data_IF_894910366729
#
_entry.id   IF_894910366729
#
_cell.length_a   1.000
_cell.length_b   1.000
_cell.length_c   1.000
_cell.angle_alpha   90.00
_cell.angle_beta   90.00
_cell.angle_gamma   90.00
#
_symmetry.space_group_name_H-M   'P 1'
#
loop_
_entity.id
_entity.type
_entity.pdbx_description
1 polymer ?
#
# COMPACT_ATOMS: atom_id res chain seq x y z
N UNK A 1 14.51 7.79 15.93
CA UNK A 1 13.35 6.71 14.77
C UNK A 1 11.38 6.96 15.94
N UNK A 2 10.83 7.48 15.81
CA UNK A 2 9.45 8.24 16.46
C UNK A 2 8.54 6.81 16.46
N UNK A 3 8.02 6.49 17.69
CA UNK A 3 6.85 5.99 17.84
C UNK A 3 6.09 6.91 18.36
N UNK A 4 4.95 6.54 18.19
CA UNK A 4 3.34 7.12 18.32
C UNK A 4 2.98 5.75 19.22
N UNK A 5 2.61 5.98 20.40
CA UNK A 5 1.75 5.06 21.15
C UNK A 5 0.43 4.91 21.07
N UNK A 6 -0.11 3.90 20.14
CA UNK A 6 -1.68 3.91 20.36
C UNK A 6 -2.31 2.85 21.44
N UNK A 7 -3.29 3.47 22.53
CA UNK A 7 -3.67 2.63 23.45
C UNK A 7 -5.03 1.47 22.39
N UNK A 8 -5.06 0.50 22.59
CA UNK A 8 -6.21 -0.36 21.66
C UNK A 8 -6.63 -1.25 22.72
N UNK A 9 -7.96 -1.47 22.88
CA UNK A 9 -8.63 -2.25 23.57
C UNK A 9 -8.56 -3.84 23.09
N UNK A 10 -8.18 -4.99 24.06
CA UNK A 10 -8.04 -6.38 23.33
C UNK A 10 -9.19 -7.41 24.34
N UNK A 11 -9.76 -7.94 23.79
CA UNK A 11 -10.40 -9.46 24.57
C UNK A 11 -9.32 -9.82 25.44
N UNK A 12 -9.88 -10.07 26.76
CA UNK A 12 -9.38 -10.75 27.66
C UNK A 12 -8.59 -12.54 27.33
N UNK A 13 -9.48 -12.58 26.24
CA UNK A 13 -9.21 -14.33 25.83
C UNK A 13 -8.29 -14.22 24.64
N UNK A 14 -8.01 -13.11 23.84
CA UNK A 14 -7.09 -12.72 22.78
C UNK A 14 -5.92 -12.83 23.32
N UNK A 15 -5.79 -11.76 24.70
CA UNK A 15 -4.53 -11.77 25.40
C UNK A 15 -3.82 -13.10 25.82
N UNK A 16 -4.80 -13.32 26.74
CA UNK A 16 -4.17 -14.83 27.29
C UNK A 16 -4.06 -16.40 26.39
N UNK A 17 -4.62 -15.70 24.76
CA UNK A 17 -3.96 -17.07 23.95
C UNK A 17 -3.15 -16.32 23.15
N UNK A 18 -2.57 -15.11 23.43
CA UNK A 18 -1.02 -14.90 22.53
C UNK A 18 0.20 -14.63 24.10
N UNK A 19 -0.72 -15.10 25.08
CA UNK A 19 0.23 -15.11 26.28
C UNK A 19 0.70 -16.41 26.37
N UNK A 20 -0.35 -17.25 26.06
CA UNK A 20 0.34 -18.75 26.21
C UNK A 20 1.36 -19.48 24.87
N UNK A 21 1.03 -18.62 23.56
CA UNK A 21 1.94 -19.04 22.81
C UNK A 21 3.11 -18.05 22.71
N UNK A 22 3.57 -17.46 24.13
CA UNK A 22 4.80 -16.51 23.90
C UNK A 22 5.21 -15.45 22.90
N UNK A 23 4.36 -15.41 22.00
CA UNK A 23 4.13 -14.20 21.13
C UNK A 23 4.11 -12.65 21.84
N UNK A 24 4.76 -12.33 20.75
CA UNK A 24 5.10 -11.06 20.82
C UNK A 24 3.90 -9.88 20.17
N UNK A 25 3.02 -9.51 21.27
CA UNK A 25 2.21 -8.79 20.97
C UNK A 25 2.17 -7.61 19.76
N UNK A 26 3.50 -6.67 20.32
CA UNK A 26 3.65 -5.62 19.79
C UNK A 26 4.30 -5.65 18.42
N UNK A 27 4.93 -7.26 17.91
CA UNK A 27 5.25 -7.41 16.40
C UNK A 27 4.69 -7.30 16.03
N UNK A 28 3.36 -8.54 16.41
CA UNK A 28 2.07 -8.82 15.66
C UNK A 28 1.26 -7.75 15.10
N UNK A 29 1.06 -6.84 16.09
CA UNK A 29 0.40 -5.15 15.56
C UNK A 29 1.29 -4.70 15.00
N UNK A 30 2.65 -4.07 15.29
CA UNK A 30 3.38 -3.65 14.35
C UNK A 30 2.94 -4.60 12.79
N UNK A 31 3.67 -5.20 12.58
CA UNK A 31 3.41 -6.43 11.47
C UNK A 31 2.03 -5.90 10.84
N UNK A 32 1.30 -6.30 11.33
CA UNK A 32 -0.19 -6.50 10.64
C UNK A 32 -0.17 -4.96 10.51
N UNK A 33 -0.45 -3.81 11.15
CA UNK A 33 -0.78 -2.52 10.62
C UNK A 33 0.03 -2.48 9.82
N UNK A 34 1.59 -2.63 9.68
CA UNK A 34 2.72 -2.43 8.18
C UNK A 34 1.55 -3.18 7.21
N UNK A 35 1.66 -4.56 7.43
CA UNK A 35 0.75 -4.86 6.25
C UNK A 35 -0.20 -4.27 5.84
N UNK A 36 -1.29 -3.92 6.35
CA UNK A 36 -2.75 -3.35 5.99
C UNK A 36 -2.35 -1.87 5.25
N UNK A 37 -1.51 -1.24 5.87
CA UNK A 37 -0.76 0.22 5.15
C UNK A 37 -0.70 0.12 3.92
N UNK A 38 0.35 -1.10 3.87
CA UNK A 38 0.73 -1.14 2.09
C UNK A 38 -0.46 -1.69 1.49
N UNK A 39 -0.70 -2.58 1.77
CA UNK A 39 -2.01 -2.97 0.98
C UNK A 39 -2.84 -2.14 0.49
N UNK A 40 -2.95 -0.54 1.35
CA UNK A 40 -4.07 0.21 1.01
C UNK A 40 -3.02 1.21 -0.03
N UNK A 41 -1.88 1.19 0.35
CA UNK A 41 -0.77 2.16 -0.35
C UNK A 41 -1.23 1.14 -2.29
N UNK A 42 -0.72 0.23 -2.41
CA UNK A 42 -0.82 -0.27 -3.62
C UNK A 42 -2.16 -0.60 -3.84
N UNK A 43 -3.09 -0.07 -3.52
CA UNK A 43 -4.48 -0.28 -3.98
C UNK A 43 -4.94 1.21 -4.01
N UNK A 44 -4.09 1.79 -3.68
CA UNK A 44 -4.45 3.00 -4.31
C UNK A 44 -3.84 3.33 -5.50
N UNK A 45 -2.53 2.82 -5.65
CA UNK A 45 -1.63 3.48 -6.73
C UNK A 45 -2.25 2.40 -7.59
N UNK A 46 -2.82 1.28 -7.45
CA UNK A 46 -3.44 -0.08 -8.38
C UNK A 46 -4.71 1.46 -8.82
N UNK A 47 -5.37 2.30 -8.49
CA UNK A 47 -6.64 2.40 -8.88
C UNK A 47 -5.99 3.59 -9.91
N UNK A 48 -5.22 4.77 -8.82
CA UNK A 48 -4.74 5.63 -10.15
C UNK A 48 -4.06 5.43 -11.15
N UNK A 49 -3.46 4.10 -11.89
CA UNK A 49 -2.90 3.32 -12.85
C UNK A 49 -3.98 3.34 -13.64
N UNK A 50 -5.40 2.60 -12.90
CA UNK A 50 -6.01 2.29 -14.31
C UNK A 50 -6.86 3.23 -14.39
N UNK A 51 -7.38 4.33 -13.72
CA UNK A 51 -8.21 6.05 -13.97
C UNK A 51 -7.20 6.59 -15.16
N UNK A 52 -5.58 6.08 -14.84
CA UNK A 52 -4.58 6.95 -16.20
C UNK A 52 -4.33 5.71 -17.66
N UNK A 53 -4.72 4.92 -17.47
CA UNK A 53 -4.86 3.80 -18.37
C UNK A 53 -6.22 4.21 -19.41
N UNK A 54 -7.41 4.38 -18.08
CA UNK A 54 -8.80 4.31 -19.35
C UNK A 54 -8.51 5.69 -19.53
N UNK A 55 -8.02 6.83 -19.48
CA UNK A 55 -7.87 8.38 -20.37
C UNK A 55 -6.98 7.79 -21.20
N UNK A 56 -5.38 7.30 -21.38
CA UNK A 56 -4.89 7.20 -22.40
C UNK A 56 -5.05 6.14 -23.40
N UNK A 57 -6.32 4.96 -23.10
CA UNK A 57 -6.77 3.85 -23.57
C UNK A 57 -7.92 5.15 -25.11
N UNK A 58 -8.18 6.42 -24.16
CA UNK A 58 -8.71 6.98 -26.05
C UNK A 58 -7.88 7.61 -26.73
N UNK A 59 -6.64 7.74 -26.56
CA UNK A 59 -5.98 8.34 -27.46
C UNK A 59 -5.20 7.22 -28.34
N UNK A 60 -4.73 6.62 -29.76
CA UNK A 60 -4.52 6.55 -30.50
C UNK A 60 -2.96 6.02 -29.87
N UNK A 61 -2.11 4.59 -30.29
CA UNK A 61 -1.28 4.17 -29.65
C UNK A 61 0.04 4.97 -30.45
N UNK A 62 -0.09 5.00 -31.92
CA UNK A 62 1.08 6.00 -32.54
C UNK A 62 1.40 7.52 -31.97
N UNK A 63 0.24 7.98 -31.46
CA UNK A 63 0.48 9.41 -30.87
C UNK A 63 1.18 9.90 -29.73
N UNK A 64 0.92 8.10 -29.00
CA UNK A 64 1.11 8.03 -27.78
C UNK A 64 2.98 7.72 -27.80
N UNK A 65 3.45 6.57 -28.66
CA UNK A 65 4.30 6.05 -29.18
C UNK A 65 5.59 7.84 -29.10
N UNK A 66 4.52 8.16 -30.71
CA UNK A 66 5.39 9.45 -30.90
C UNK A 66 6.04 10.63 -29.98
N UNK A 67 4.90 10.71 -28.99
CA UNK A 67 5.14 11.66 -27.56
C UNK A 67 6.21 11.05 -26.65
N UNK A 68 6.22 10.23 -26.21
CA UNK A 68 7.52 9.18 -25.82
C UNK A 68 8.49 9.59 -26.68
N UNK A 69 8.79 9.56 -27.63
CA UNK A 69 10.19 9.54 -28.80
C UNK A 69 10.38 10.70 -28.62
N UNK A 70 9.64 11.89 -28.62
CA UNK A 70 9.95 13.61 -28.70
C UNK A 70 10.29 13.53 -27.61
N UNK A 71 9.96 12.49 -26.27
CA UNK A 71 10.15 13.26 -24.51
C UNK A 71 11.72 12.58 -24.62
N UNK A 72 12.13 11.55 -25.23
CA UNK A 72 13.64 11.12 -25.41
C UNK A 72 14.77 11.62 -26.06
N UNK A 73 14.29 12.50 -27.14
CA UNK A 73 15.35 12.98 -27.87
C UNK A 73 15.18 14.40 -27.59
N UNK A 74 14.61 15.20 -26.40
CA UNK A 74 14.75 16.26 -25.58
C UNK A 74 15.70 15.78 -24.01
N UNK A 75 15.97 14.93 -24.11
CA UNK A 75 16.89 14.76 -22.83
C UNK A 75 17.94 14.41 -23.08
#
# INVERSE_FOLDING_TARGET
>A
MDYITVPAEISKELYNKIRKYSMSISDIIRRSLGKEARKSEEKKIKKSLNDASRILRKIPAEEIANAIRLSREER
#
